data_IF_606679969203
#
_entry.id   IF_606679969203
#
_cell.length_a   1.000
_cell.length_b   1.000
_cell.length_c   1.000
_cell.angle_alpha   90.00
_cell.angle_beta   90.00
_cell.angle_gamma   90.00
#
_symmetry.space_group_name_H-M   'P 1'
#
loop_
_entity.id
_entity.type
_entity.pdbx_description
1 polymer ?
#
# COMPACT_ATOMS: atom_id res chain seq x y z
N UNK A 1 5.00 -17.67 5.48
CA UNK A 1 4.04 -17.24 4.56
C UNK A 1 4.51 -16.64 2.91
N UNK A 2 4.39 -17.93 2.59
CA UNK A 2 4.57 -17.39 1.01
C UNK A 2 3.78 -16.91 0.07
N UNK A 3 4.42 -16.08 -0.71
CA UNK A 3 3.39 -14.96 -1.56
C UNK A 3 2.62 -16.04 -2.91
N UNK A 4 1.96 -16.30 -3.61
CA UNK A 4 1.25 -16.67 -4.35
C UNK A 4 1.18 -16.48 -5.76
N UNK A 5 2.20 -15.40 -5.75
CA UNK A 5 2.34 -14.90 -7.32
C UNK A 5 3.20 -15.73 -8.20
N UNK A 6 2.99 -16.09 -9.49
CA UNK A 6 3.56 -17.08 -10.03
C UNK A 6 5.37 -17.05 -10.67
N UNK A 7 5.31 -15.57 -10.32
CA UNK A 7 6.79 -14.66 -10.45
C UNK A 7 7.44 -14.17 -8.88
N UNK A 8 6.73 -15.12 -8.11
CA UNK A 8 7.08 -14.21 -7.16
C UNK A 8 7.32 -15.37 -5.58
N UNK A 9 9.02 -15.42 -5.45
CA UNK A 9 9.66 -16.36 -4.54
C UNK A 9 9.43 -15.78 -2.94
N UNK A 10 9.07 -14.23 -2.54
CA UNK A 10 9.16 -13.77 -1.63
C UNK A 10 7.94 -14.62 -0.39
N UNK A 11 8.91 -14.76 0.86
CA UNK A 11 8.21 -15.57 2.03
C UNK A 11 8.56 -14.75 3.19
N UNK A 12 6.96 -14.86 4.07
CA UNK A 12 7.11 -13.56 5.32
C UNK A 12 6.89 -14.70 6.39
N UNK A 13 7.52 -14.02 7.66
CA UNK A 13 7.59 -14.57 8.81
C UNK A 13 6.50 -14.27 9.02
N UNK A 14 5.35 -13.71 8.88
CA UNK A 14 3.90 -12.91 9.29
C UNK A 14 3.00 -12.74 8.59
N UNK A 15 1.58 -13.23 9.14
CA UNK A 15 0.56 -13.07 7.74
C UNK A 15 0.31 -11.37 6.85
N UNK A 16 0.02 -10.70 7.97
CA UNK A 16 0.18 -9.54 7.83
C UNK A 16 1.01 -8.52 6.71
N UNK A 17 2.06 -8.76 7.02
CA UNK A 17 3.31 -9.06 5.65
C UNK A 17 2.83 -9.73 4.70
N UNK A 18 2.92 -10.41 4.28
CA UNK A 18 2.54 -10.66 3.04
C UNK A 18 1.10 -10.28 2.82
N UNK A 19 0.13 -10.09 3.38
CA UNK A 19 -1.20 -9.39 3.13
C UNK A 19 -0.67 -7.57 2.07
N UNK A 20 -0.09 -7.52 3.21
CA UNK A 20 1.09 -6.21 2.50
C UNK A 20 1.45 -6.08 1.48
N UNK A 21 2.30 -7.37 1.06
CA UNK A 21 2.89 -7.31 0.03
C UNK A 21 2.19 -7.56 -1.21
N UNK A 22 1.32 -8.22 -1.13
CA UNK A 22 0.04 -8.62 -2.15
C UNK A 22 -0.19 -7.44 -3.02
N UNK A 23 -0.11 -6.55 -2.37
CA UNK A 23 -0.75 -4.83 -2.87
C UNK A 23 0.27 -4.48 -3.87
N UNK A 24 1.38 -4.93 -3.75
CA UNK A 24 2.18 -4.82 -5.18
C UNK A 24 1.69 -5.21 -6.40
N UNK A 25 1.46 -6.93 -6.19
CA UNK A 25 0.90 -7.20 -7.37
C UNK A 25 -0.60 -6.43 -7.67
N UNK A 26 -1.11 -6.90 -6.60
CA UNK A 26 -2.81 -6.62 -7.30
C UNK A 26 -3.12 -5.12 -7.93
N UNK A 27 -1.80 -3.88 -7.48
CA UNK A 27 -1.30 -2.92 -7.64
C UNK A 27 -2.97 -1.71 -6.93
N UNK A 28 -3.35 -2.72 -6.09
CA UNK A 28 -4.86 -1.75 -4.78
C UNK A 28 -4.45 -0.64 -3.77
N UNK A 29 -4.58 0.20 -4.25
CA UNK A 29 -4.55 1.29 -3.34
C UNK A 29 -5.38 1.71 -2.72
N UNK A 30 -5.97 1.46 -1.37
CA UNK A 30 -7.02 1.53 -1.04
C UNK A 30 -7.13 3.28 -0.16
N UNK A 31 -5.62 3.53 -0.17
CA UNK A 31 -5.77 4.64 0.38
C UNK A 31 -5.99 6.00 -0.76
N UNK A 32 -7.20 7.05 -0.65
CA UNK A 32 -6.91 7.99 -1.90
C UNK A 32 -7.32 8.89 -1.16
N UNK A 33 -6.69 9.80 -1.38
CA UNK A 33 -6.37 11.20 -1.04
C UNK A 33 -7.68 12.21 -1.44
N UNK A 34 -7.83 12.48 -0.89
CA UNK A 34 -9.48 13.27 -1.25
C UNK A 34 -9.21 15.12 -1.01
N UNK A 35 -8.19 15.75 -1.38
CA UNK A 35 -8.13 16.58 -1.01
C UNK A 35 -7.84 17.66 -2.40
N UNK A 36 -8.81 18.76 -2.08
CA UNK A 36 -9.04 18.86 -3.65
C UNK A 36 -7.51 19.11 -4.81
N UNK A 37 -7.58 18.85 -5.86
CA UNK A 37 -6.53 18.60 -7.16
C UNK A 37 -5.46 17.82 -6.73
N UNK A 38 -6.00 16.73 -6.06
CA UNK A 38 -4.68 16.14 -5.61
C UNK A 38 -5.09 14.78 -5.85
N UNK A 39 -4.42 13.65 -6.66
CA UNK A 39 -5.18 12.40 -7.11
C UNK A 39 -4.30 11.82 -6.72
N UNK A 40 -3.54 11.54 -5.73
CA UNK A 40 -2.55 10.45 -5.37
C UNK A 40 -3.29 9.48 -4.60
N UNK A 41 -2.90 8.44 -4.94
CA UNK A 41 -3.58 7.05 -3.73
C UNK A 41 -2.27 6.23 -3.52
N UNK A 42 -2.34 5.43 -2.26
CA UNK A 42 -1.10 4.66 -1.67
C UNK A 42 -1.71 3.20 -1.45
N UNK A 43 -0.67 2.16 -1.38
CA UNK A 43 -1.20 1.32 -1.10
C UNK A 43 -0.85 0.42 0.60
N UNK A 44 -0.35 1.62 1.12
CA UNK A 44 -0.16 1.62 2.91
C UNK A 44 -0.80 2.90 3.51
N UNK A 45 -1.35 2.41 4.74
CA UNK A 45 -2.15 3.53 5.78
C UNK A 45 -0.99 4.68 6.41
N UNK A 46 0.32 3.84 6.23
CA UNK A 46 1.44 4.91 7.11
C UNK A 46 1.63 5.73 6.15
N UNK A 47 2.08 5.25 5.01
CA UNK A 47 2.55 6.31 4.06
C UNK A 47 1.68 7.37 3.41
N UNK A 48 0.01 7.14 3.42
CA UNK A 48 -1.15 7.74 3.13
C UNK A 48 -1.13 9.19 4.56
N UNK A 49 -1.28 8.78 5.82
CA UNK A 49 -1.10 9.59 6.91
C UNK A 49 -0.47 10.50 7.10
N UNK A 50 1.08 9.86 6.23
CA UNK A 50 1.87 10.67 6.01
C UNK A 50 2.31 11.76 4.81
N UNK A 51 1.29 11.28 4.08
CA UNK A 51 0.95 12.38 3.10
C UNK A 51 0.29 13.55 3.18
N UNK A 52 -0.92 13.06 4.10
CA UNK A 52 -2.07 14.17 4.35
C UNK A 52 -1.13 14.96 5.46
N UNK A 53 -0.02 14.87 5.80
CA UNK A 53 0.51 16.22 6.54
C UNK A 53 1.36 16.89 5.64
N UNK A 54 1.58 16.67 4.32
CA UNK A 54 1.60 17.88 3.31
C UNK A 54 0.57 18.86 2.58
N UNK A 55 -0.74 18.26 2.94
CA UNK A 55 -1.70 19.14 2.77
C UNK A 55 -1.91 20.30 4.01
N UNK A 56 -1.67 19.66 5.03
CA UNK A 56 -2.22 21.13 6.45
C UNK A 56 -0.85 21.71 7.01
N UNK A 57 -0.21 22.06 5.70
CA UNK A 57 0.48 23.20 5.74
C UNK A 57 0.17 24.76 4.80
#
# INVERSE_FOLDING_TARGET
HPCKFQSCEWSFKRFEHLKRHMLVHTKERPFQCDFAGCNKSFSRSDNFSAHLRTHSK
#
